data_IF_230038424903
#
_entry.id   IF_230038424903
#
_cell.length_a   1.000
_cell.length_b   1.000
_cell.length_c   1.000
_cell.angle_alpha   90.00
_cell.angle_beta   90.00
_cell.angle_gamma   90.00
#
_symmetry.space_group_name_H-M   'P 1'
#
loop_
_entity.id
_entity.type
_entity.pdbx_description
1 polymer ?
#
# COMPACT_ATOMS: atom_id res chain seq x y z
N UNK A 1 43.15 -17.52 -19.41
CA UNK A 1 42.19 -18.05 -18.58
C UNK A 1 41.13 -16.87 -18.41
N UNK A 2 39.75 -17.06 -18.94
CA UNK A 2 39.27 -15.47 -18.56
C UNK A 2 37.94 -16.04 -17.80
N UNK A 3 38.40 -15.37 -16.57
CA UNK A 3 37.44 -14.74 -15.42
C UNK A 3 36.36 -14.56 -16.11
N UNK A 4 34.77 -15.12 -16.12
CA UNK A 4 33.84 -13.78 -16.27
C UNK A 4 33.33 -13.61 -14.83
N UNK A 5 33.31 -13.04 -14.40
CA UNK A 5 32.60 -12.42 -14.00
C UNK A 5 31.11 -12.19 -13.65
N UNK A 6 30.83 -13.11 -12.89
CA UNK A 6 29.01 -13.20 -12.64
C UNK A 6 28.83 -11.89 -12.61
N UNK A 7 28.53 -10.99 -13.81
CA UNK A 7 27.49 -9.57 -13.06
C UNK A 7 26.22 -10.27 -12.16
N UNK A 8 26.26 -9.83 -11.02
CA UNK A 8 25.24 -10.12 -10.08
C UNK A 8 24.15 -9.00 -10.53
N UNK A 9 23.26 -9.73 -11.68
CA UNK A 9 22.13 -8.01 -11.52
C UNK A 9 21.43 -7.54 -10.44
N UNK A 10 21.99 -5.83 -9.90
CA UNK A 10 20.94 -5.76 -9.29
C UNK A 10 19.87 -6.05 -8.78
N UNK A 11 19.71 -6.24 -7.06
CA UNK A 11 18.62 -7.15 -6.62
C UNK A 11 17.11 -5.93 -7.59
N UNK A 12 16.66 -7.03 -8.33
CA UNK A 12 15.19 -6.39 -8.78
C UNK A 12 14.59 -5.24 -7.68
N UNK A 13 14.33 -3.70 -7.95
CA UNK A 13 13.77 -3.26 -6.96
C UNK A 13 12.63 -4.14 -7.08
N UNK A 14 11.82 -4.31 -5.51
CA UNK A 14 10.96 -4.82 -5.44
C UNK A 14 9.73 -4.27 -6.29
N UNK A 15 8.89 -4.30 -6.87
CA UNK A 15 8.08 -3.53 -7.97
C UNK A 15 6.73 -3.80 -6.86
N UNK A 16 6.16 -2.61 -6.57
CA UNK A 16 4.56 -2.49 -5.76
C UNK A 16 3.68 -3.69 -6.66
N UNK A 17 3.22 -4.67 -6.88
CA UNK A 17 2.80 -5.90 -7.15
C UNK A 17 1.44 -5.39 -7.73
N UNK A 18 0.90 -5.50 -8.52
CA UNK A 18 -0.60 -4.90 -9.05
C UNK A 18 -1.55 -5.55 -8.07
N UNK A 19 -1.42 -6.71 -7.76
CA UNK A 19 -2.41 -7.38 -7.19
C UNK A 19 -2.79 -6.36 -5.76
N UNK A 20 -2.00 -5.90 -5.27
CA UNK A 20 -1.83 -5.25 -3.78
C UNK A 20 -2.09 -3.49 -4.06
N UNK A 21 -3.12 -3.37 -5.45
CA UNK A 21 -3.31 -2.19 -5.87
C UNK A 21 -4.63 -2.08 -5.47
N UNK A 22 -5.32 -1.51 -5.44
CA UNK A 22 -6.89 -1.23 -5.71
C UNK A 22 -7.12 0.18 -6.81
N UNK A 23 -7.61 -0.42 -7.92
CA UNK A 23 -7.70 0.29 -9.32
C UNK A 23 -9.00 0.43 -9.72
N UNK A 24 -9.67 0.21 -9.77
CA UNK A 24 -11.40 -0.16 -10.28
C UNK A 24 -12.38 1.25 -8.62
N UNK A 25 -12.91 1.78 -9.75
CA UNK A 25 -13.59 2.56 -8.49
C UNK A 25 -15.12 2.24 -7.73
N UNK A 26 -15.21 0.86 -8.24
CA UNK A 26 -16.15 -0.07 -6.78
C UNK A 26 -15.20 -0.46 -5.53
N UNK A 27 -13.88 -0.77 -5.97
CA UNK A 27 -13.25 -0.85 -4.92
C UNK A 27 -12.52 0.10 -3.74
N UNK A 28 -12.82 1.24 -4.48
CA UNK A 28 -12.83 2.46 -3.37
C UNK A 28 -13.62 2.96 -2.70
N UNK A 29 -14.77 2.96 -3.35
CA UNK A 29 -16.72 3.19 -3.06
C UNK A 29 -17.04 2.04 -1.96
N UNK A 30 -16.60 1.07 -2.12
CA UNK A 30 -16.39 -0.08 -0.93
C UNK A 30 -15.72 0.71 0.50
N UNK A 31 -14.34 0.92 0.09
CA UNK A 31 -13.67 1.38 1.24
C UNK A 31 -14.32 2.63 2.22
N UNK A 32 -14.89 3.47 1.17
CA UNK A 32 -15.33 4.85 1.57
C UNK A 32 -16.99 4.71 2.88
N UNK A 33 -17.40 2.97 2.26
CA UNK A 33 -19.00 3.00 2.97
C UNK A 33 -19.04 2.68 4.95
N UNK A 34 -17.73 2.36 5.26
CA UNK A 34 -17.71 2.23 6.68
C UNK A 34 -16.26 1.83 6.86
N UNK A 35 -15.09 2.79 6.70
CA UNK A 35 -14.32 2.72 7.17
C UNK A 35 -13.74 2.85 8.41
N UNK A 36 -12.45 2.18 9.13
CA UNK A 36 -11.57 2.90 10.13
C UNK A 36 -10.82 3.74 9.11
N UNK A 37 -10.81 4.98 10.35
CA UNK A 37 -10.39 6.17 10.05
C UNK A 37 -9.40 6.93 10.74
N UNK A 38 -8.08 7.11 9.81
CA UNK A 38 -7.20 8.23 10.62
C UNK A 38 -6.26 8.73 10.14
N UNK A 39 -6.79 10.11 10.77
CA UNK A 39 -6.35 11.29 9.79
C UNK A 39 -5.32 12.16 10.85
N UNK A 40 -4.64 12.98 10.30
CA UNK A 40 -3.13 13.99 10.68
C UNK A 40 -3.65 15.49 9.87
N UNK A 41 -2.79 16.22 10.21
CA UNK A 41 -2.67 17.41 9.29
C UNK A 41 -2.23 17.25 7.57
N UNK A 42 -1.46 15.92 7.45
CA UNK A 42 -0.73 15.54 5.63
C UNK A 42 -1.66 14.73 5.21
N UNK A 43 -2.79 13.70 5.79
CA UNK A 43 -3.15 12.58 5.25
C UNK A 43 -4.39 12.59 5.54
N UNK A 44 -5.56 11.53 5.36
CA UNK A 44 -6.74 10.88 5.58
C UNK A 44 -6.61 9.50 5.63
N UNK A 45 -6.21 8.45 5.98
CA UNK A 45 -5.85 6.98 5.71
C UNK A 45 -7.04 6.51 6.73
N UNK A 46 -8.03 5.84 4.69
CA UNK A 46 -9.31 4.86 5.39
C UNK A 46 -9.02 3.44 5.23
N UNK A 47 -9.10 2.41 6.06
CA UNK A 47 -9.16 1.18 5.90
C UNK A 47 -10.31 0.38 6.16
N UNK A 48 -10.30 -1.11 5.48
CA UNK A 48 -11.42 -1.65 5.79
C UNK A 48 -10.89 -3.01 5.08
N UNK A 49 -11.69 -3.95 6.32
CA UNK A 49 -11.41 -5.44 6.08
C UNK A 49 -11.90 -5.74 3.88
N UNK A 50 -11.16 -6.67 4.14
CA UNK A 50 -11.83 -7.29 2.57
C UNK A 50 -11.87 -8.83 2.71
N UNK A 51 -12.52 -9.37 2.24
CA UNK A 51 -13.05 -10.88 2.22
C UNK A 51 -11.74 -11.80 1.38
N UNK A 52 -10.95 -10.94 0.43
CA UNK A 52 -10.13 -11.63 -0.60
C UNK A 52 -8.67 -12.18 0.10
N UNK A 53 -8.46 -11.86 1.13
CA UNK A 53 -7.01 -12.36 1.80
C UNK A 53 -5.69 -11.49 1.57
N UNK A 54 -6.15 -10.69 0.73
CA UNK A 54 -4.68 -9.95 0.34
C UNK A 54 -5.09 -8.33 0.79
N UNK A 55 -3.52 -7.95 1.10
CA UNK A 55 -3.85 -5.91 1.76
C UNK A 55 -3.26 -5.53 0.69
N UNK A 56 -4.08 -4.69 0.05
CA UNK A 56 -3.93 -3.22 -0.86
C UNK A 56 -3.97 -2.12 -0.72
N UNK A 57 -3.71 -1.29 -1.22
CA UNK A 57 -3.30 0.19 -1.41
C UNK A 57 -3.90 1.28 -2.66
N UNK A 58 -4.83 1.89 -1.99
CA UNK A 58 -5.24 2.79 -3.29
C UNK A 58 -5.06 4.30 -2.60
N UNK A 59 -4.89 5.09 -3.70
CA UNK A 59 -4.10 6.41 -3.47
C UNK A 59 -5.03 7.12 -4.09
N UNK A 60 -5.35 8.34 -4.09
CA UNK A 60 -6.56 9.45 -4.67
C UNK A 60 -5.55 10.99 -4.37
N UNK A 61 -4.39 10.75 -5.30
CA UNK A 61 -3.56 12.80 -4.86
C UNK A 61 -4.38 13.41 -6.12
N UNK A 62 -4.97 14.22 -5.96
CA UNK A 62 -5.83 15.58 -6.67
C UNK A 62 -4.91 17.00 -6.79
N UNK A 63 -5.05 17.43 -8.00
CA UNK A 63 -4.54 18.59 -8.38
C UNK A 63 -4.79 19.59 -7.12
N UNK A 64 -5.65 19.24 -6.40
CA UNK A 64 -5.75 20.22 -5.10
C UNK A 64 -4.53 20.20 -4.13
N UNK A 65 -3.87 19.14 -3.99
CA UNK A 65 -2.66 18.98 -3.03
C UNK A 65 -1.58 19.54 -3.57
N UNK A 66 -1.17 19.26 -4.70
CA UNK A 66 -0.08 19.97 -5.75
C UNK A 66 -0.91 19.55 -7.11
N UNK A 67 -0.37 20.81 -7.88
CA UNK A 67 -0.36 21.09 -9.38
C UNK A 67 0.46 20.76 -10.19
N UNK A 68 1.48 20.47 -9.47
CA UNK A 68 2.39 19.63 -10.78
C UNK A 68 2.47 18.01 -10.61
N UNK A 69 2.66 17.54 -11.59
CA UNK A 69 2.40 16.26 -11.45
C UNK A 69 3.69 15.57 -10.79
N UNK A 70 4.94 16.11 -10.48
CA UNK A 70 5.85 15.67 -10.43
C UNK A 70 5.82 15.52 -8.83
N UNK A 71 5.30 16.35 -8.06
CA UNK A 71 4.98 16.80 -6.85
C UNK A 71 4.36 15.63 -6.74
N UNK A 72 2.96 15.39 -7.22
CA UNK A 72 2.06 14.61 -6.83
C UNK A 72 2.51 12.43 -7.03
N UNK A 73 3.37 12.49 -7.66
CA UNK A 73 4.40 11.59 -7.99
C UNK A 73 5.11 11.43 -7.04
N UNK A 74 6.13 12.09 -6.47
CA UNK A 74 6.72 12.39 -5.18
C UNK A 74 6.10 11.61 -4.31
N UNK A 75 4.58 12.18 -3.74
CA UNK A 75 3.66 11.94 -2.62
C UNK A 75 3.25 10.39 -2.79
N UNK A 76 3.13 9.74 -3.69
CA UNK A 76 2.42 8.37 -4.64
C UNK A 76 3.72 7.51 -4.06
N UNK A 77 4.73 7.51 -4.83
CA UNK A 77 5.87 7.15 -3.98
C UNK A 77 6.33 7.12 -2.61
N UNK A 78 6.03 8.06 -1.90
CA UNK A 78 6.23 7.59 -0.49
C UNK A 78 5.73 7.13 0.26
N UNK A 79 4.62 7.09 -0.37
CA UNK A 79 2.89 6.58 0.11
C UNK A 79 2.86 4.59 -0.23
N UNK A 80 3.98 4.41 -1.35
CA UNK A 80 4.25 3.00 -1.85
C UNK A 80 5.17 2.52 -1.46
N UNK A 81 6.30 3.43 -0.74
CA UNK A 81 7.36 2.56 -0.29
C UNK A 81 6.95 2.43 1.01
N UNK A 82 6.37 3.41 1.96
CA UNK A 82 5.88 3.44 3.28
C UNK A 82 4.95 2.54 3.72
N UNK A 83 4.32 2.04 2.52
CA UNK A 83 3.02 0.90 2.77
C UNK A 83 3.69 -0.64 2.29
N UNK A 84 4.65 -0.67 1.62
CA UNK A 84 5.51 -1.64 1.60
C UNK A 84 6.35 -2.06 2.63
N UNK A 85 7.00 -1.52 2.97
CA UNK A 85 7.96 -1.82 4.20
C UNK A 85 7.07 -2.15 5.56
N UNK A 86 5.52 -1.46 5.94
CA UNK A 86 4.89 -1.88 7.09
C UNK A 86 4.34 -2.75 6.60
N UNK A 87 3.62 -3.52 5.40
CA UNK A 87 2.51 -4.33 5.06
C UNK A 87 3.45 -5.71 3.82
N UNK A 88 5.02 -5.44 3.69
CA UNK A 88 5.93 -6.43 2.69
C UNK A 88 5.39 -7.95 3.42
N UNK A 89 5.40 -8.65 4.75
CA UNK A 89 5.29 -9.89 5.31
C UNK A 89 3.85 -9.88 3.89
N UNK A 90 2.74 -9.28 4.45
CA UNK A 90 1.09 -9.70 3.56
C UNK A 90 1.12 -9.28 2.28
N UNK A 91 2.10 -8.50 2.01
CA UNK A 91 2.00 -8.69 0.41
C UNK A 91 2.59 -9.99 -0.42
N UNK A 92 3.75 -9.90 0.03
CA UNK A 92 4.49 -11.16 -0.07
C UNK A 92 3.68 -12.55 -0.18
N UNK A 93 2.41 -12.71 0.97
CA UNK A 93 1.92 -13.84 0.54
C UNK A 93 0.92 -13.96 -0.35
N UNK A 94 0.27 -12.90 -1.00
CA UNK A 94 -0.78 -12.20 -1.93
C UNK A 94 0.36 -12.72 -3.16
N UNK A 95 1.49 -12.73 -3.27
CA UNK A 95 1.95 -12.84 -4.42
C UNK A 95 1.98 -14.49 -4.82
N UNK A 96 2.51 -15.20 -3.55
CA UNK A 96 3.15 -16.20 -4.20
C UNK A 96 1.27 -17.35 -4.39
N UNK A 97 0.60 -16.79 -3.58
CA UNK A 97 -0.73 -17.26 -3.88
C UNK A 97 -1.21 -17.16 -5.21
N UNK A 98 -0.60 -15.98 -5.78
CA UNK A 98 -1.18 -15.51 -6.98
C UNK A 98 -0.21 -16.70 -8.40
N UNK A 99 0.62 -17.12 -8.11
CA UNK A 99 1.80 -17.52 -8.88
C UNK A 99 0.88 -19.32 -8.67
N UNK A 100 0.27 -19.43 -7.65
CA UNK A 100 -0.07 -21.24 -7.55
C UNK A 100 -1.18 -21.39 -7.95
N UNK A 101 -1.42 -21.08 -9.25
CA UNK A 101 -3.26 -21.37 -9.68
C UNK A 101 -4.15 -22.39 -9.14
N UNK A 102 -3.64 -22.70 -7.78
CA UNK A 102 -4.58 -23.88 -6.84
C UNK A 102 -6.00 -23.14 -7.11
N UNK A 103 -6.96 -23.62 -7.21
CA UNK A 103 -8.34 -23.57 -7.30
C UNK A 103 -8.97 -24.10 -5.93
N UNK A 104 -7.79 -25.21 -5.13
CA UNK A 104 -8.35 -26.23 -4.34
C UNK A 104 -7.44 -25.53 -2.70
N UNK A 105 -7.69 -24.64 -2.13
CA UNK A 105 -7.18 -24.79 -0.67
C UNK A 105 -8.04 -24.70 0.14
N UNK A 106 -8.62 -25.71 0.93
CA UNK A 106 -9.25 -26.01 2.16
C UNK A 106 -9.01 -24.91 2.93
N UNK A 107 -9.93 -23.46 3.51
CA UNK A 107 -9.79 -23.43 4.44
C UNK A 107 -9.35 -23.74 5.76
N UNK A 108 -8.09 -24.09 6.01
CA UNK A 108 -7.40 -24.32 7.28
C UNK A 108 -7.40 -23.16 8.14
N UNK A 109 -8.14 -23.10 9.05
CA UNK A 109 -8.60 -22.20 10.45
C UNK A 109 -7.37 -20.78 10.42
N UNK A 110 -7.03 -19.69 9.65
CA UNK A 110 -6.00 -18.45 9.68
C UNK A 110 -7.09 -17.55 8.86
N UNK A 111 -7.64 -17.08 10.31
CA UNK A 111 -8.24 -15.87 9.50
C UNK A 111 -7.54 -14.34 9.07
N UNK A 112 -6.97 -14.70 7.69
CA UNK A 112 -6.29 -13.44 7.01
C UNK A 112 -7.02 -12.61 6.24
N UNK A 113 -7.83 -11.71 6.90
CA UNK A 113 -8.39 -11.00 6.49
C UNK A 113 -7.53 -9.79 6.02
N UNK A 114 -7.60 -9.75 4.46
CA UNK A 114 -6.98 -9.08 3.71
C UNK A 114 -7.64 -7.22 4.24
N UNK A 115 -6.70 -6.43 3.69
CA UNK A 115 -7.33 -4.84 4.57
C UNK A 115 -7.01 -4.11 3.19
N UNK A 116 -8.16 -3.40 2.79
CA UNK A 116 -8.22 -2.48 1.51
C UNK A 116 -7.69 -1.29 1.96
N UNK A 117 -6.96 -0.35 1.97
CA UNK A 117 -6.38 0.60 2.04
C UNK A 117 -6.31 1.95 0.95
N UNK A 118 -6.91 3.40 1.87
CA UNK A 118 -6.87 4.40 0.48
C UNK A 118 -6.52 5.42 1.50
N UNK A 119 -5.79 6.06 0.55
CA UNK A 119 -5.08 7.30 0.99
C UNK A 119 -5.41 8.87 0.85
N UNK A 120 -5.47 9.34 1.46
CA UNK A 120 -6.34 10.65 0.90
C UNK A 120 -5.14 11.96 1.50
N UNK A 121 -3.80 12.12 0.40
CA UNK A 121 -3.13 13.52 1.02
C UNK A 121 -3.83 14.67 0.86
N UNK A 122 -3.54 15.39 1.88
CA UNK A 122 -4.08 16.85 2.23
C UNK A 122 -3.34 18.02 1.29
N UNK A 123 -3.27 18.73 1.41
CA UNK A 123 -2.72 20.35 0.59
C UNK A 123 -1.06 20.50 1.25
N UNK A 124 -0.88 20.54 2.96
CA UNK A 124 0.15 20.30 3.58
C UNK A 124 1.27 19.47 2.95
N UNK A 125 0.60 17.79 2.68
CA UNK A 125 1.62 16.79 2.42
C UNK A 125 2.53 17.30 0.99
N UNK A 126 1.96 18.29 0.19
CA UNK A 126 3.02 19.00 -1.06
C UNK A 126 4.05 20.31 -0.32
N UNK A 127 4.53 20.39 0.84
CA UNK A 127 4.83 21.68 1.12
C UNK A 127 5.91 20.91 1.99
N UNK A 128 5.95 19.70 2.76
CA UNK A 128 6.77 18.57 3.71
C UNK A 128 7.71 17.84 3.11
N UNK A 129 9.17 17.49 4.00
CA UNK A 129 9.86 16.91 3.36
C UNK A 129 9.55 15.03 3.64
N UNK A 130 10.32 14.47 2.61
CA UNK A 130 9.95 13.21 2.49
C UNK A 130 9.76 12.18 3.60
N UNK A 131 11.06 12.58 4.47
CA UNK A 131 11.24 11.89 5.55
C UNK A 131 9.67 12.32 7.15
N UNK A 132 9.22 13.36 7.37
CA UNK A 132 8.20 13.53 7.53
C UNK A 132 7.03 13.25 7.25
N UNK A 133 6.73 13.19 5.81
CA UNK A 133 5.46 12.13 5.24
C UNK A 133 5.94 10.54 5.33
N UNK A 134 6.86 10.13 5.66
CA UNK A 134 7.14 8.85 5.89
C UNK A 134 7.04 8.02 7.48
N UNK A 135 7.37 9.12 8.22
CA UNK A 135 7.07 9.22 9.66
C UNK A 135 5.27 9.17 10.31
N UNK A 136 4.54 10.58 9.46
CA UNK A 136 3.35 10.62 9.63
C UNK A 136 2.55 9.46 8.96
N UNK A 137 2.88 8.52 7.79
CA UNK A 137 2.52 7.22 7.15
C UNK A 137 2.30 6.01 8.45
N UNK A 138 3.86 6.18 8.64
CA UNK A 138 4.13 4.87 9.59
C UNK A 138 3.54 4.83 10.89
N UNK A 139 2.92 6.03 11.72
CA UNK A 139 2.12 6.33 12.66
C UNK A 139 0.51 6.04 12.09
N UNK A 140 0.26 5.87 11.04
CA UNK A 140 -1.05 5.53 10.56
C UNK A 140 -1.46 4.17 10.25
N UNK A 141 0.19 3.92 9.78
CA UNK A 141 0.03 2.16 9.53
C UNK A 141 0.13 1.34 11.17
N UNK A 142 0.41 2.13 12.18
CA UNK A 142 0.56 1.21 12.84
C UNK A 142 -0.67 1.26 13.99
N UNK A 143 -1.27 2.49 13.90
CA UNK A 143 -2.79 2.55 14.31
C UNK A 143 -3.97 2.06 13.76
N UNK A 144 -3.82 1.92 12.35
CA UNK A 144 -4.37 0.80 11.74
C UNK A 144 -4.19 -0.54 11.93
N UNK A 145 -3.24 -0.95 12.01
CA UNK A 145 -2.89 -2.32 12.30
C UNK A 145 -3.73 -3.03 13.84
N UNK A 146 -3.65 -1.76 14.66
CA UNK A 146 -4.25 -2.14 15.85
C UNK A 146 -5.64 -1.84 15.61
N UNK A 147 -6.18 -1.13 15.11
CA UNK A 147 -7.72 -1.21 15.12
C UNK A 147 -8.17 -2.26 13.55
N UNK A 148 -7.69 -2.76 13.12
CA UNK A 148 -8.12 -4.06 12.27
C UNK A 148 -7.67 -4.96 12.33
N UNK A 149 -6.19 -5.56 13.18
CA UNK A 149 -6.14 -6.83 13.70
C UNK A 149 -6.82 -7.60 14.40
#
# INVERSE_FOLDING_TARGET
>A
MKNKVRQTNPPRRATFPYCARLLKPSEFKRVFRNPVVSSDRCFKVLARRNEGGCTRLGMAVSRQVDRHAVGRNRIKRVIRESFRQSFDAMVAEAVDKSKNGSKNMAISDGNYSGIDVVVLPRRRAATICNQQLFQSLQAHWSRLKQETG
#
